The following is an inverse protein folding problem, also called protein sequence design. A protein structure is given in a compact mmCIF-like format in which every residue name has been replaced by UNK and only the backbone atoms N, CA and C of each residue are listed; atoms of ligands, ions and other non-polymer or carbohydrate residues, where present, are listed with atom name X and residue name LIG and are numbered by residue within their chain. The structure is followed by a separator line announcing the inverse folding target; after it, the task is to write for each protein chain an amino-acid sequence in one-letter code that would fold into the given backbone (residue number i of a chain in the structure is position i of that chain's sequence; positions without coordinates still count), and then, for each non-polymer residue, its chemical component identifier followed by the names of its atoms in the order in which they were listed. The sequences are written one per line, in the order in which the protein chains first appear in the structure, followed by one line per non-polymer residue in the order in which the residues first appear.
data_IF_567532100227
#
_entry.id   IF_567532100227
#
_cell.length_a   1.000
_cell.length_b   1.000
_cell.length_c   1.000
_cell.angle_alpha   90.00
_cell.angle_beta   90.00
_cell.angle_gamma   90.00
#
_symmetry.space_group_name_H-M   'P 1'
#
loop_
_entity.id
_entity.type
_entity.pdbx_description
1 polymer ?
#
# COMPACT_ATOMS: atom_id res chain seq x y z
N UNK A 1 -10.90 3.21 -22.47
CA UNK A 1 -9.80 3.28 -22.61
C UNK A 1 -9.13 2.33 -22.29
N UNK A 2 -8.03 1.41 -23.55
CA UNK A 2 -7.15 0.93 -23.21
C UNK A 2 -6.54 0.47 -22.04
N UNK A 3 -5.64 -0.26 -22.34
CA UNK A 3 -4.33 -0.92 -21.27
C UNK A 3 -3.59 0.30 -21.49
N UNK A 4 -2.79 0.19 -22.43
CA UNK A 4 -1.64 0.87 -22.99
C UNK A 4 -1.93 2.94 -22.59
N UNK A 5 -3.46 3.13 -22.90
CA UNK A 5 -4.06 4.52 -22.83
C UNK A 5 -4.24 4.85 -21.20
N UNK A 6 -4.11 3.95 -20.52
CA UNK A 6 -4.06 3.89 -19.24
C UNK A 6 -2.54 4.18 -18.72
N UNK A 7 -1.75 3.50 -19.10
CA UNK A 7 -0.48 3.15 -18.80
C UNK A 7 0.34 4.71 -19.34
N UNK A 8 -0.09 5.35 -20.43
CA UNK A 8 0.27 6.46 -20.48
C UNK A 8 -0.09 8.03 -19.96
N UNK A 9 -1.20 7.54 -19.46
CA UNK A 9 -1.95 8.55 -18.63
C UNK A 9 -1.57 8.52 -17.50
N UNK A 10 -0.71 7.26 -16.51
CA UNK A 10 -0.48 7.20 -15.07
C UNK A 10 1.05 7.02 -15.07
N UNK A 11 2.20 7.52 -16.00
CA UNK A 11 3.13 7.09 -16.35
C UNK A 11 4.19 7.67 -15.49
N UNK A 12 4.44 9.35 -15.08
CA UNK A 12 4.68 10.11 -14.47
C UNK A 12 3.99 9.51 -13.15
N UNK A 13 2.58 9.95 -12.90
CA UNK A 13 2.73 9.20 -11.50
C UNK A 13 2.63 8.12 -11.19
N UNK A 14 2.75 6.82 -11.71
CA UNK A 14 3.05 5.43 -11.40
C UNK A 14 4.65 5.47 -10.95
N UNK A 15 5.78 6.23 -11.84
CA UNK A 15 7.15 6.60 -11.60
C UNK A 15 7.51 7.51 -10.07
N UNK A 16 6.66 8.41 -9.74
CA UNK A 16 6.90 8.88 -8.74
C UNK A 16 6.11 8.29 -7.43
N UNK A 17 4.86 7.68 -7.59
CA UNK A 17 4.47 7.30 -6.14
C UNK A 17 5.03 5.42 -5.95
N UNK A 18 5.68 4.96 -7.37
CA UNK A 18 6.48 3.87 -7.02
C UNK A 18 7.69 4.24 -5.80
N UNK A 19 8.62 5.49 -6.56
CA UNK A 19 9.66 5.93 -6.13
C UNK A 19 9.34 6.58 -4.40
N UNK A 20 8.37 7.22 -3.82
CA UNK A 20 7.86 7.21 -2.95
C UNK A 20 7.32 6.51 -1.77
N UNK A 21 6.77 5.36 -2.37
CA UNK A 21 5.94 4.74 -1.93
C UNK A 21 7.12 3.45 -1.44
N UNK A 22 8.02 3.05 -2.22
CA UNK A 22 9.12 2.00 -1.86
C UNK A 22 10.34 2.85 -0.74
N UNK A 23 10.25 4.22 -0.89
CA UNK A 23 11.70 5.31 -0.32
C UNK A 23 11.08 5.26 1.35
N UNK A 24 9.59 5.29 1.47
CA UNK A 24 8.92 5.40 2.80
C UNK A 24 9.60 4.01 3.58
N UNK A 25 9.32 3.07 2.76
CA UNK A 25 9.72 1.74 3.49
C UNK A 25 11.06 1.16 3.46
N UNK A 26 11.86 2.12 3.11
CA UNK A 26 13.48 2.18 2.98
C UNK A 26 14.31 1.73 1.79
N UNK A 27 14.07 1.26 0.66
CA UNK A 27 14.14 1.28 -0.77
C UNK A 27 15.16 2.67 -0.68
N UNK A 28 16.25 2.38 -1.20
CA UNK A 28 17.32 3.53 -1.71
C UNK A 28 17.37 3.92 -3.14
N UNK A 29 16.66 3.61 -4.35
CA UNK A 29 16.61 4.23 -4.98
C UNK A 29 16.13 5.63 -5.31
N UNK A 30 16.83 6.24 -5.65
CA UNK A 30 16.20 7.74 -6.25
C UNK A 30 15.21 7.56 -7.26
N UNK A 31 14.47 9.13 -7.83
CA UNK A 31 13.40 8.68 -8.32
C UNK A 31 13.88 8.52 -9.97
N UNK A 32 15.13 8.63 -10.26
CA UNK A 32 15.83 8.82 -11.56
C UNK A 32 16.03 7.40 -11.72
N UNK A 33 16.65 6.93 -10.56
CA UNK A 33 16.91 5.67 -10.60
C UNK A 33 15.86 4.37 -10.78
N UNK A 34 14.82 4.71 -10.11
CA UNK A 34 13.58 4.16 -10.11
C UNK A 34 12.83 4.17 -11.55
N UNK A 35 13.24 5.30 -11.99
CA UNK A 35 12.89 5.71 -13.82
C UNK A 35 13.35 4.65 -14.55
N UNK A 36 14.65 4.60 -14.89
CA UNK A 36 15.21 4.00 -15.33
C UNK A 36 14.98 2.34 -14.87
N UNK A 37 14.82 1.99 -13.84
CA UNK A 37 14.24 0.73 -13.61
C UNK A 37 12.72 0.38 -13.63
N UNK A 38 12.17 0.84 -14.08
CA UNK A 38 11.16 0.95 -14.64
C UNK A 38 10.65 0.76 -16.13
N UNK A 39 11.48 1.28 -16.92
CA UNK A 39 12.18 0.79 -18.09
C UNK A 39 13.06 -0.20 -18.10
N UNK A 40 12.93 -1.05 -17.49
CA UNK A 40 14.08 -2.27 -18.13
C UNK A 40 15.41 -2.50 -17.33
N UNK A 41 15.98 -1.10 -16.67
CA UNK A 41 17.52 -0.73 -16.94
C UNK A 41 17.93 -1.38 -15.25
N UNK A 42 19.06 -2.15 -15.05
CA UNK A 42 19.30 -2.04 -13.74
C UNK A 42 20.75 -1.18 -13.43
N UNK A 43 20.19 -0.99 -12.08
CA UNK A 43 21.32 0.30 -11.29
C UNK A 43 22.57 -0.23 -10.82
N UNK A 44 23.84 -0.01 -10.76
CA UNK A 44 24.67 -0.47 -10.03
C UNK A 44 25.31 -0.05 -9.15
N UNK A 45 25.36 -1.14 -8.33
CA UNK A 45 25.75 -0.80 -6.74
C UNK A 45 24.22 -0.95 -5.92
N UNK A 46 23.03 -1.11 -6.64
CA UNK A 46 21.92 -1.89 -6.29
C UNK A 46 21.46 -2.83 -5.98
N UNK A 47 20.90 -3.08 -4.93
CA UNK A 47 20.49 -4.77 -4.45
C UNK A 47 19.40 -4.98 -5.45
N UNK A 48 19.70 -6.07 -6.29
CA UNK A 48 18.47 -6.96 -6.97
C UNK A 48 16.89 -6.61 -6.03
N UNK A 49 16.77 -7.01 -5.20
CA UNK A 49 15.80 -6.43 -4.21
C UNK A 49 14.95 -5.42 -4.49
N UNK A 50 15.95 -4.53 -4.47
CA UNK A 50 15.06 -2.76 -4.58
C UNK A 50 14.67 -2.87 -5.84
N UNK A 51 15.14 -2.97 -7.43
CA UNK A 51 15.17 -3.32 -8.30
C UNK A 51 13.58 -3.86 -8.30
N UNK A 52 13.45 -5.09 -7.90
CA UNK A 52 12.30 -5.83 -7.80
C UNK A 52 11.10 -5.17 -6.98
N UNK A 53 11.42 -4.81 -6.10
CA UNK A 53 10.34 -3.85 -5.20
C UNK A 53 9.61 -2.47 -6.24
N UNK A 54 10.66 -2.34 -6.87
CA UNK A 54 9.97 -0.93 -7.84
C UNK A 54 9.13 -1.73 -9.19
N UNK A 55 9.48 -2.60 -9.38
CA UNK A 55 8.62 -3.07 -10.91
C UNK A 55 7.35 -3.68 -10.16
N UNK A 56 7.58 -4.27 -9.17
CA UNK A 56 6.58 -5.03 -8.75
C UNK A 56 5.40 -4.16 -8.05
N UNK A 57 6.06 -2.72 -7.81
CA UNK A 57 4.98 -1.52 -6.66
C UNK A 57 4.15 -1.41 -8.07
N UNK A 58 5.06 -1.09 -9.57
CA UNK A 58 4.32 -0.46 -11.00
C UNK A 58 3.15 -1.40 -10.82
N UNK A 59 3.84 -3.07 -10.93
CA UNK A 59 2.52 -3.78 -11.67
C UNK A 59 1.79 -4.00 -10.47
N UNK A 60 1.60 -4.05 -9.26
CA UNK A 60 0.52 -3.84 -8.17
C UNK A 60 -0.53 -2.89 -8.61
N UNK A 61 0.41 -1.60 -8.55
CA UNK A 61 -0.71 -0.28 -9.34
C UNK A 61 -1.41 -0.27 -10.26
N UNK A 62 -0.70 -1.22 -11.95
CA UNK A 62 -1.74 -1.09 -12.82
C UNK A 62 -2.84 -2.36 -12.74
N UNK A 63 -2.65 -3.44 -11.52
CA UNK A 63 -3.49 -4.36 -11.27
C UNK A 63 -4.85 -3.42 -10.40
N UNK A 64 -4.53 -2.55 -9.81
CA UNK A 64 -5.37 -1.84 -8.89
C UNK A 64 -6.02 -1.14 -9.88
N UNK A 65 -5.45 -0.77 -11.02
CA UNK A 65 -6.43 0.37 -12.02
C UNK A 65 -6.97 -0.57 -12.79
N UNK A 66 -7.02 -1.35 -12.72
CA UNK A 66 -7.73 -2.57 -13.43
C UNK A 66 -8.75 -3.17 -13.00
N UNK A 67 -8.92 -3.13 -11.26
CA UNK A 67 -10.02 -3.17 -10.29
C UNK A 67 -10.75 -2.00 -10.19
N UNK A 68 -10.37 -0.66 -10.69
CA UNK A 68 -11.20 0.29 -10.78
C UNK A 68 -12.28 0.33 -11.59
N UNK A 69 -11.59 -0.12 -12.98
CA UNK A 69 -12.16 0.05 -14.04
C UNK A 69 -13.76 -0.99 -14.39
N UNK A 70 -13.27 -2.02 -13.40
CA UNK A 70 -14.43 -3.20 -13.46
C UNK A 70 -15.88 -2.84 -12.66
N UNK A 71 -17.07 -3.59 -12.59
CA UNK A 71 -17.89 -3.38 -11.88
C UNK A 71 -17.63 -2.78 -10.21
N UNK A 72 -18.02 -2.02 -9.79
CA UNK A 72 -17.68 -1.78 -8.10
C UNK A 72 -17.87 -2.86 -7.37
N UNK A 73 -16.81 -3.46 -6.70
CA UNK A 73 -17.18 -4.40 -5.50
C UNK A 73 -16.79 -3.83 -4.22
N UNK A 74 -17.03 -4.67 -3.25
CA UNK A 74 -17.00 -4.27 -1.80
C UNK A 74 -15.41 -5.10 -1.62
N UNK A 75 -14.36 -4.19 -1.11
CA UNK A 75 -13.15 -4.36 -0.75
C UNK A 75 -13.37 -6.05 0.36
N UNK A 76 -12.58 -6.54 -0.14
CA UNK A 76 -12.84 -7.93 0.56
C UNK A 76 -10.97 -9.01 0.22
N UNK A 77 -10.95 -9.75 1.28
CA UNK A 77 -10.10 -10.58 1.67
C UNK A 77 -8.82 -10.84 0.65
N UNK A 78 -9.59 -11.25 -0.41
CA UNK A 78 -8.87 -11.98 -1.74
C UNK A 78 -7.96 -10.64 -2.44
N UNK A 79 -8.79 -10.04 -2.73
CA UNK A 79 -8.19 -8.73 -3.62
C UNK A 79 -7.43 -8.02 -2.60
N UNK A 80 -7.18 -7.65 -1.17
CA UNK A 80 -6.32 -7.84 -0.33
C UNK A 80 -5.29 -8.64 -0.33
N UNK A 81 -5.43 -9.74 -0.47
CA UNK A 81 -4.08 -10.72 -0.66
C UNK A 81 -3.60 -10.75 -1.64
N UNK A 82 -4.43 -10.91 -3.05
CA UNK A 82 -3.69 -10.83 -4.29
C UNK A 82 -3.11 -9.40 -4.67
N UNK A 83 -3.24 -8.20 -3.81
CA UNK A 83 -2.51 -6.69 -3.98
C UNK A 83 -1.15 -7.16 -3.60
N UNK A 84 -1.43 -8.05 -2.40
CA UNK A 84 -0.01 -8.05 -1.86
C UNK A 84 0.79 -8.88 -2.67
N UNK A 85 0.22 -10.09 -3.40
CA UNK A 85 1.45 -10.72 -3.61
C UNK A 85 1.53 -10.44 -5.00
N UNK A 86 1.49 -9.39 -5.52
CA UNK A 86 1.94 -8.92 -6.27
C UNK A 86 3.44 -7.96 -5.89
N UNK A 87 2.90 -7.18 -4.96
CA UNK A 87 4.32 -6.77 -4.37
C UNK A 87 5.23 -7.68 -3.71
N UNK A 88 5.34 -9.06 -3.22
CA UNK A 88 5.56 -9.63 -3.21
C UNK A 88 6.27 -10.63 -3.94
N UNK A 89 6.22 -10.82 -5.15
CA UNK A 89 6.16 -11.68 -6.09
C UNK A 89 7.27 -12.49 -5.80
N UNK A 90 8.73 -12.06 -5.64
CA UNK A 90 9.62 -12.28 -5.11
C UNK A 90 10.00 -13.02 -4.31
N UNK A 91 8.79 -13.94 -3.03
CA UNK A 91 8.47 -14.56 -2.06
C UNK A 91 7.69 -15.41 -1.98
N UNK A 92 7.60 -16.70 -3.02
CA UNK A 92 5.93 -17.14 -3.82
C UNK A 92 5.38 -18.05 -1.75
N UNK A 93 6.51 -18.06 -0.65
CA UNK A 93 5.99 -18.56 0.51
C UNK A 93 5.74 -17.89 1.35
N UNK A 94 5.86 -16.68 0.96
CA UNK A 94 5.25 -14.94 1.73
C UNK A 94 3.82 -14.39 0.97
N UNK A 95 4.05 -14.34 -0.02
CA UNK A 95 3.25 -13.52 -1.10
C UNK A 95 1.58 -14.01 -0.99
N UNK A 96 0.50 -12.62 -0.46
CA UNK A 96 -0.71 -13.27 -0.36
C UNK A 96 -0.70 -13.72 0.95
N UNK A 97 0.02 -14.15 2.17
CA UNK A 97 0.22 -15.47 3.04
C UNK A 97 0.49 -13.98 4.35
N UNK A 98 -1.08 -14.58 5.32
CA UNK A 98 -1.11 -14.06 6.23
C UNK A 98 0.42 -14.41 7.13
N UNK A 99 1.47 -13.61 8.17
CA UNK A 99 2.43 -14.04 8.77
C UNK A 99 1.75 -15.19 9.72
N UNK A 100 2.84 -16.10 9.92
CA UNK A 100 2.56 -17.03 11.07
C UNK A 100 3.72 -16.52 12.06
N UNK A 101 4.33 -15.57 12.31
CA UNK A 101 5.31 -15.30 13.48
C UNK A 101 5.14 -14.43 13.56
N UNK A 102 5.91 -13.41 15.27
CA UNK A 102 5.59 -12.02 15.48
C UNK A 102 6.79 -11.06 14.32
N UNK A 103 5.92 -9.70 14.15
CA UNK A 103 7.17 -8.67 13.41
C UNK A 103 7.17 -7.68 14.36
N UNK A 104 7.79 -6.68 14.02
CA UNK A 104 8.09 -5.60 14.78
C UNK A 104 7.60 -4.25 13.45
N UNK A 105 7.05 -3.31 13.63
CA UNK A 105 7.19 -2.32 12.61
C UNK A 105 8.32 -1.33 13.35
N UNK A 106 9.35 -1.11 12.59
CA UNK A 106 10.23 -0.15 12.79
C UNK A 106 9.99 1.61 12.73
N UNK A 107 9.74 2.04 13.77
CA UNK A 107 9.41 3.38 14.36
C UNK A 107 8.24 3.48 15.06
N UNK A 108 7.44 2.51 14.83
CA UNK A 108 6.61 2.68 15.82
C UNK A 108 5.97 2.32 17.23
N UNK A 109 5.11 2.91 17.87
CA UNK A 109 4.89 2.46 19.60
C UNK A 109 4.51 0.87 19.80
N UNK A 110 3.74 0.86 18.72
CA UNK A 110 2.92 -0.05 18.72
C UNK A 110 3.19 -1.44 18.61
N UNK A 111 2.80 -2.62 19.26
CA UNK A 111 3.53 -4.07 18.73
C UNK A 111 1.75 -5.09 17.86
N UNK A 112 2.34 -5.18 16.94
CA UNK A 112 1.16 -5.87 16.28
C UNK A 112 0.66 -6.83 16.80
N UNK A 113 -0.23 -7.48 17.00
CA UNK A 113 -1.17 -8.28 17.58
C UNK A 113 -0.54 -9.53 17.36
N UNK A 114 -1.12 -10.79 17.94
CA UNK A 114 -0.13 -11.76 18.19
C UNK A 114 -1.30 -12.73 16.56
N UNK A 115 -0.41 -13.15 15.58
CA UNK A 115 -0.51 -13.66 14.35
C UNK A 115 -1.27 -14.79 14.10
N UNK A 116 -1.93 -15.31 15.40
CA UNK A 116 -3.05 -16.35 15.10
C UNK A 116 -4.87 -15.32 15.06
N UNK A 117 -4.36 -14.61 15.52
CA UNK A 117 -5.94 -13.81 15.58
C UNK A 117 -5.60 -12.78 14.09
N UNK A 118 -4.71 -12.48 13.51
CA UNK A 118 -4.68 -12.14 12.36
C UNK A 118 -5.88 -12.29 10.91
N UNK A 119 -6.31 -13.62 11.19
CA UNK A 119 -7.40 -13.66 10.29
C UNK A 119 -8.91 -13.24 10.67
N UNK A 120 -9.21 -13.01 11.78
CA UNK A 120 -9.91 -12.70 13.10
C UNK A 120 -9.84 -10.96 12.48
N UNK A 121 -8.93 -10.35 12.80
CA UNK A 121 -8.73 -8.87 12.84
C UNK A 121 -9.30 -8.65 11.52
N UNK A 122 -8.61 -9.31 10.41
CA UNK A 122 -8.65 -8.80 8.96
C UNK A 122 -10.38 -8.58 8.53
N UNK A 123 -10.70 -9.84 9.20
CA UNK A 123 -12.16 -10.23 8.56
C UNK A 123 -12.84 -9.42 9.40
N UNK A 124 -12.85 -8.85 10.65
CA UNK A 124 -13.60 -7.92 11.26
C UNK A 124 -13.56 -6.39 10.57
N UNK A 125 -12.28 -6.22 10.20
CA UNK A 125 -11.84 -4.28 9.64
C UNK A 125 -12.23 -4.69 8.00
N UNK A 126 -12.59 -5.77 7.46
CA UNK A 126 -13.47 -5.47 6.02
C UNK A 126 -14.68 -5.45 6.64
N UNK A 127 -15.71 -6.39 7.31
CA UNK A 127 -16.59 -6.04 7.65
C UNK A 127 -17.05 -5.05 8.26
N UNK A 128 -16.31 -3.96 9.24
CA UNK A 128 -16.62 -2.62 9.42
C UNK A 128 -16.25 -1.72 8.73
N UNK A 129 -15.37 -2.34 7.72
CA UNK A 129 -15.11 -1.31 6.24
C UNK A 129 -16.61 -1.04 5.33
N UNK A 130 -17.17 -2.20 4.72
CA UNK A 130 -17.91 -2.40 4.12
C UNK A 130 -19.38 -2.18 4.66
N UNK A 131 -19.07 -1.88 5.95
CA UNK A 131 -20.68 -1.51 7.16
C UNK A 131 -21.64 -0.29 6.54
N UNK A 132 -20.53 0.63 5.90
CA UNK A 132 -21.12 1.81 5.79
C UNK A 132 -20.35 2.03 3.98
N UNK A 133 -21.43 3.13 3.45
CA UNK A 133 -20.90 3.94 2.29
C UNK A 133 -19.30 4.25 2.32
N UNK A 134 -18.06 4.13 0.91
CA UNK A 134 -16.91 4.42 1.91
C UNK A 134 -16.41 5.90 1.49
N UNK A 135 -16.42 6.88 2.71
CA UNK A 135 -15.16 8.12 2.82
C UNK A 135 -14.00 8.39 2.73
N UNK A 136 -13.36 9.43 2.58
CA UNK A 136 -12.10 9.19 2.77
C UNK A 136 -11.78 9.18 3.98
N UNK A 137 -12.07 9.44 4.99
CA UNK A 137 -12.27 9.38 6.77
C UNK A 137 -11.94 7.84 6.39
N UNK A 138 -13.04 6.84 6.06
CA UNK A 138 -13.21 5.86 6.61
C UNK A 138 -11.86 5.13 5.75
N UNK A 139 -11.88 5.69 4.82
CA UNK A 139 -10.14 5.08 4.10
C UNK A 139 -9.22 4.62 5.31
N UNK A 140 -9.19 6.48 5.21
CA UNK A 140 -7.85 6.73 6.08
C UNK A 140 -7.79 5.89 7.67
N UNK A 141 -8.57 5.67 7.95
CA UNK A 141 -9.23 4.70 8.96
C UNK A 141 -9.16 3.62 8.78
N UNK A 142 -9.68 2.74 7.79
CA UNK A 142 -8.74 1.40 7.24
C UNK A 142 -7.62 1.47 7.11
N UNK A 143 -6.97 1.98 6.81
CA UNK A 143 -5.22 2.16 6.15
C UNK A 143 -4.85 2.16 7.65
N UNK A 144 -5.28 2.93 8.96
CA UNK A 144 -4.19 2.74 9.82
C UNK A 144 -4.85 1.49 11.11
N UNK A 145 -6.07 1.21 11.09
CA UNK A 145 -6.00 0.13 11.40
C UNK A 145 -5.27 -1.26 10.67
N UNK A 146 -4.95 -1.17 9.44
CA UNK A 146 -4.60 -2.23 8.70
C UNK A 146 -2.63 -2.42 9.11
N UNK A 147 -2.46 -0.92 8.80
CA UNK A 147 -0.70 -0.64 9.54
C UNK A 147 -1.05 -0.96 11.01
N UNK A 148 -2.23 -0.99 11.72
CA UNK A 148 -1.76 -1.58 13.04
C UNK A 148 -1.79 -3.22 13.34
N UNK A 149 -2.76 -4.10 12.47
CA UNK A 149 -2.86 -5.23 12.47
C UNK A 149 -1.28 -6.06 11.69
N UNK A 150 -1.26 -5.14 10.72
CA UNK A 150 0.39 -5.37 10.09
C UNK A 150 0.37 -7.07 9.56
N UNK A 151 -0.75 -7.10 8.98
CA UNK A 151 -0.97 -8.89 8.64
C UNK A 151 0.01 -9.32 7.90
N UNK A 152 1.01 -9.01 6.91
CA UNK A 152 2.26 -9.61 6.14
C UNK A 152 3.02 -9.88 7.40
N UNK A 153 4.04 -10.75 6.47
CA UNK A 153 5.62 -10.55 7.48
C UNK A 153 6.32 -9.64 6.49
N UNK A 154 5.91 -8.68 5.06
CA UNK A 154 6.88 -7.38 4.52
C UNK A 154 5.46 -7.38 3.91
N UNK A 155 6.11 -5.26 3.27
CA UNK A 155 5.11 -5.25 2.09
C UNK A 155 3.89 -4.63 2.65
N UNK A 156 3.51 -4.83 4.02
CA UNK A 156 1.75 -3.96 4.86
C UNK A 156 1.96 -2.71 4.24
N UNK A 157 2.87 -1.81 4.47
CA UNK A 157 2.79 -0.25 3.75
C UNK A 157 2.65 0.01 2.50
N UNK A 158 3.41 -0.76 1.85
CA UNK A 158 2.83 -0.56 0.01
C UNK A 158 1.60 -1.28 -0.23
N UNK A 159 1.15 -2.02 0.36
CA UNK A 159 -0.06 -3.02 0.55
C UNK A 159 -1.29 -1.71 1.05
N UNK A 160 -0.79 -1.60 1.90
CA UNK A 160 -2.04 -0.66 2.77
C UNK A 160 -2.38 0.96 1.67
N UNK A 161 -1.53 1.39 1.32
CA UNK A 161 -1.89 2.24 0.28
C UNK A 161 -2.07 2.13 -0.99
N UNK A 162 -1.76 1.26 -1.65
CA UNK A 162 -2.61 0.66 -3.01
C UNK A 162 -3.96 0.50 -3.05
N UNK A 163 -4.52 0.00 -1.26
CA UNK A 163 -6.03 -0.75 -1.40
C UNK A 163 -6.28 1.19 -0.97
N UNK A 164 -5.60 1.94 -0.26
CA UNK A 164 -5.92 3.05 -0.35
C UNK A 164 -6.55 3.97 -1.53
N UNK A 165 -5.74 3.57 -2.43
CA UNK A 165 -6.01 3.82 -4.04
C UNK A 165 -6.83 3.80 -4.44
N UNK A 166 -6.82 2.20 -4.38
CA UNK A 166 -8.01 1.75 -4.73
C UNK A 166 -9.46 2.01 -4.37
N UNK A 167 -9.44 2.32 -3.37
CA UNK A 167 -10.91 3.02 -2.78
C UNK A 167 -11.22 4.31 -3.03
N UNK A 168 -9.81 4.95 -2.98
CA UNK A 168 -10.08 6.40 -3.66
C UNK A 168 -10.40 6.49 -5.09
N UNK A 169 -9.94 5.60 -5.71
CA UNK A 169 -10.17 5.90 -7.45
C UNK A 169 -11.62 5.58 -7.45
N UNK A 170 -11.85 4.19 -7.06
CA UNK A 170 -13.85 4.00 -6.82
C UNK A 170 -14.76 5.22 -6.45
N UNK A 171 -13.93 5.88 -5.58
CA UNK A 171 -15.07 6.86 -5.30
C UNK A 171 -15.17 8.27 -6.53
N UNK A 172 -14.16 7.92 -7.65
CA UNK A 172 -13.76 9.01 -8.85
C UNK A 172 -12.94 10.07 -8.64
N UNK A 173 -12.09 9.66 -7.50
CA UNK A 173 -10.86 10.72 -7.36
C UNK A 173 -9.51 10.30 -7.97
N UNK A 174 -8.69 11.13 -8.13
CA UNK A 174 -7.32 10.64 -8.65
C UNK A 174 -6.74 10.15 -7.48
N UNK A 175 -5.75 9.21 -7.65
CA UNK A 175 -4.63 8.70 -6.90
C UNK A 175 -4.04 9.44 -6.10
N UNK A 176 -3.70 9.23 -4.84
CA UNK A 176 -2.75 9.94 -4.24
C UNK A 176 -1.61 9.21 -4.27
N UNK A 177 -0.46 10.38 -3.71
CA UNK A 177 0.97 9.98 -3.19
C UNK A 177 1.68 10.57 -2.09
N UNK A 178 1.82 9.68 -1.25
CA UNK A 178 2.34 10.36 -0.09
C UNK A 178 3.89 10.51 -0.72
N UNK A 179 4.26 11.43 -0.49
CA UNK A 179 5.53 12.15 -0.76
C UNK A 179 6.66 11.97 0.51
N UNK A 180 7.71 10.64 -0.15
CA UNK A 180 9.00 10.39 0.67
C UNK A 180 9.14 11.59 1.59
N UNK A 181 8.99 12.94 1.22
CA UNK A 181 9.61 13.95 1.84
C UNK A 181 8.78 14.23 3.00
N UNK A 182 7.63 13.52 3.16
CA UNK A 182 6.48 13.65 4.39
C UNK A 182 6.69 12.06 5.17
N UNK A 183 8.05 11.50 5.54
CA UNK A 183 7.39 10.32 5.64
C UNK A 183 7.29 10.36 7.19
N UNK A 184 8.15 11.40 7.77
CA UNK A 184 8.18 11.81 8.98
C UNK A 184 6.73 11.90 9.70
N UNK A 185 5.97 12.87 8.72
CA UNK A 185 4.18 12.96 9.16
C UNK A 185 3.11 12.07 8.85
N UNK A 186 3.93 11.12 7.89
CA UNK A 186 2.69 9.82 7.92
C UNK A 186 3.18 9.08 9.20
N UNK A 187 4.50 8.67 9.58
CA UNK A 187 4.23 7.58 10.78
C UNK A 187 4.04 8.33 11.94
N UNK A 188 3.83 10.11 12.26
CA UNK A 188 3.65 10.76 12.96
C UNK A 188 2.46 10.23 12.96
N UNK A 189 1.51 10.89 11.81
CA UNK A 189 0.19 10.35 11.55
C UNK A 189 -0.59 9.10 12.36
N UNK A 190 -0.17 8.20 11.55
CA UNK A 190 0.18 6.83 12.35
C UNK A 190 -0.23 6.15 13.93
N UNK A 191 1.26 6.66 14.22
CA UNK A 191 1.01 7.09 16.30
C UNK A 191 0.30 7.81 16.71
N UNK A 192 -0.48 8.59 16.52
CA UNK A 192 -1.29 9.64 16.89
C UNK A 192 -2.60 8.77 16.95
N UNK A 193 -3.08 8.08 15.62
CA UNK A 193 -4.13 7.44 15.58
C UNK A 193 -3.76 6.18 16.30
N UNK A 194 -2.73 5.64 16.76
CA UNK A 194 -2.26 4.29 17.93
C UNK A 194 -3.09 4.79 19.09
N UNK A 195 -2.44 6.29 19.41
CA UNK A 195 -2.32 6.41 21.01
C UNK A 195 -4.05 7.12 20.70
N UNK A 196 -4.57 7.87 19.85
CA UNK A 196 -6.07 8.96 20.24
C UNK A 196 -7.42 8.11 19.45
N UNK A 197 -6.92 7.43 18.02
CA UNK A 197 -7.56 6.92 17.56
C UNK A 197 -8.33 7.74 16.47
N UNK A 198 -7.56 9.20 17.04
CA UNK A 198 -8.02 10.45 16.02
C UNK A 198 -7.33 10.35 14.90
N UNK A 199 -8.35 10.46 13.65
CA UNK A 199 -7.85 9.65 12.01
C UNK A 199 -7.42 11.08 11.39
N UNK A 200 -8.00 12.56 11.43
CA UNK A 200 -7.90 13.66 10.75
C UNK A 200 -6.52 13.93 10.10
N UNK A 201 -5.69 13.75 11.08
CA UNK A 201 -4.20 14.05 10.34
C UNK A 201 -3.26 13.23 9.50
N UNK A 202 -3.77 11.51 9.47
CA UNK A 202 -3.91 11.02 8.44
C UNK A 202 -4.63 11.16 7.50
N UNK A 203 -5.49 11.51 7.29
CA UNK A 203 -6.56 11.52 6.41
C UNK A 203 -6.36 13.09 5.41
N UNK A 204 -5.21 14.02 5.63
CA UNK A 204 -5.03 14.74 5.27
C UNK A 204 -3.85 14.50 3.95
N UNK A 205 -3.25 13.44 4.42
CA UNK A 205 -2.04 13.04 3.63
C UNK A 205 -2.50 11.87 2.64
N UNK A 206 -4.15 11.67 2.78
CA UNK A 206 -4.76 11.01 1.20
C UNK A 206 -6.12 11.91 0.54
N UNK A 207 -5.19 13.54 0.25
CA UNK A 207 -6.14 14.46 -0.42
C UNK A 207 -5.76 14.77 -0.67
#
# INVERSE_FOLDING_TARGET
MTQGELERKYEDFVTEYTYNSNAIEGNTLTLRETALVLRGLTIDKKPLKEHLEATQHRDAFYYVLGLVKGTPRKLDEATIKQIHSIVLNDRPEDRGVYRKMPVRIMGASHIPPNWAKIPTLMHELIEWYNSEKPTRTRIAEFHARFEQIHPFIDGNGRTGRLIANLEIMKLGFEPVDIKFANRKEYYDALNEYDETKEVKRLETLFI
#
